data_IF_242392140352
#
_entry.id   IF_242392140352
#
_cell.length_a   1.000
_cell.length_b   1.000
_cell.length_c   1.000
_cell.angle_alpha   90.00
_cell.angle_beta   90.00
_cell.angle_gamma   90.00
#
_symmetry.space_group_name_H-M   'P 1'
#
loop_
_entity.id
_entity.type
_entity.pdbx_description
1 polymer ?
#
# COMPACT_ATOMS: atom_id res chain seq x y z
N UNK A 1 -16.79 -17.26 9.76
CA UNK A 1 -15.87 -16.23 9.66
C UNK A 1 -15.64 -15.61 11.33
N UNK A 2 -14.42 -15.85 12.27
CA UNK A 2 -14.89 -15.45 13.67
C UNK A 2 -14.37 -13.42 13.11
N UNK A 3 -15.17 -12.77 14.27
CA UNK A 3 -15.18 -11.72 14.05
C UNK A 3 -13.62 -11.10 14.48
N UNK A 4 -12.72 -12.08 14.91
CA UNK A 4 -11.51 -11.59 15.34
C UNK A 4 -10.74 -12.01 13.98
N UNK A 5 -11.05 -12.73 13.69
CA UNK A 5 -9.97 -12.80 11.97
C UNK A 5 -10.83 -11.75 11.06
N UNK A 6 -11.45 -11.61 10.85
CA UNK A 6 -12.42 -10.11 10.03
C UNK A 6 -11.01 -8.83 10.45
N UNK A 7 -10.95 -8.66 11.44
CA UNK A 7 -10.46 -7.53 12.27
C UNK A 7 -8.84 -7.62 11.90
N UNK A 8 -7.99 -9.16 12.02
CA UNK A 8 -6.76 -9.67 11.57
C UNK A 8 -6.82 -9.35 10.40
N UNK A 9 -7.79 -9.92 9.27
CA UNK A 9 -7.53 -10.12 7.82
C UNK A 9 -7.46 -8.52 7.66
N UNK A 10 -8.22 -7.82 7.82
CA UNK A 10 -8.42 -6.36 7.59
C UNK A 10 -6.97 -5.36 7.72
N UNK A 11 -6.63 -5.39 9.32
CA UNK A 11 -5.81 -4.62 9.66
C UNK A 11 -3.98 -5.17 8.69
N UNK A 12 -4.01 -6.66 8.48
CA UNK A 12 -3.29 -7.02 7.52
C UNK A 12 -3.31 -6.77 5.80
N UNK A 13 -4.24 -6.69 5.71
CA UNK A 13 -4.32 -6.33 4.31
C UNK A 13 -3.97 -4.60 4.29
N UNK A 14 -4.51 -3.94 5.10
CA UNK A 14 -4.13 -2.19 5.03
C UNK A 14 -2.62 -1.91 4.95
N UNK A 15 -2.09 -2.74 6.21
CA UNK A 15 -0.85 -2.57 6.72
C UNK A 15 -0.03 -3.16 5.24
N UNK A 16 0.01 -4.31 4.89
CA UNK A 16 0.52 -4.74 3.42
C UNK A 16 0.51 -3.70 2.66
N UNK A 17 -0.90 -3.02 2.25
CA UNK A 17 -0.85 -2.44 1.05
C UNK A 17 0.10 -0.82 1.47
N UNK A 18 -0.16 -0.40 2.70
CA UNK A 18 0.96 0.56 2.89
C UNK A 18 2.31 0.19 2.88
N UNK A 19 3.00 -1.38 3.42
CA UNK A 19 3.82 -1.30 3.13
C UNK A 19 4.81 -1.00 1.75
N UNK A 20 4.06 -2.00 0.91
CA UNK A 20 4.00 -2.31 -1.10
C UNK A 20 4.01 -0.90 -1.31
N UNK A 21 3.79 0.19 -0.93
CA UNK A 21 3.55 2.14 -1.45
C UNK A 21 5.00 1.98 -0.70
N UNK A 22 5.23 2.01 0.34
CA UNK A 22 6.30 2.62 0.52
C UNK A 22 7.51 2.33 0.33
N UNK A 23 7.72 0.61 0.23
CA UNK A 23 8.77 -0.31 -0.78
C UNK A 23 9.01 0.68 -2.16
N UNK A 24 7.74 0.48 -3.03
CA UNK A 24 8.02 1.08 -4.19
C UNK A 24 8.55 2.47 -4.50
N UNK A 25 7.76 3.35 -3.32
CA UNK A 25 8.03 4.98 -3.73
C UNK A 25 10.17 4.87 -3.22
N UNK A 26 10.54 4.02 -1.75
CA UNK A 26 11.93 4.10 -1.47
C UNK A 26 12.82 3.32 -2.44
N UNK A 27 12.16 2.49 -3.84
CA UNK A 27 13.46 1.83 -4.67
C UNK A 27 13.23 2.79 -5.71
N UNK A 28 12.04 3.72 -5.96
CA UNK A 28 12.10 4.76 -7.11
C UNK A 28 13.12 6.12 -6.37
N UNK A 29 13.36 5.94 -5.32
CA UNK A 29 14.39 6.98 -4.50
C UNK A 29 15.71 6.32 -4.70
N UNK A 30 16.23 5.27 -4.28
CA UNK A 30 17.01 4.70 -4.58
C UNK A 30 17.92 4.41 -6.17
N UNK A 31 16.96 4.36 -7.09
CA UNK A 31 17.25 4.32 -8.47
C UNK A 31 17.68 5.30 -8.76
N UNK A 32 16.74 6.60 -8.64
CA UNK A 32 17.04 8.03 -8.98
C UNK A 32 18.35 8.32 -7.94
N UNK A 33 18.88 8.27 -7.09
CA UNK A 33 20.12 8.59 -6.16
C UNK A 33 21.28 7.71 -7.04
N UNK A 34 20.96 6.42 -7.32
CA UNK A 34 22.02 5.42 -8.30
C UNK A 34 22.15 6.42 -9.37
N UNK A 35 21.08 6.90 -10.33
CA UNK A 35 21.11 7.71 -11.54
C UNK A 35 21.83 9.46 -11.21
N UNK A 36 21.52 10.13 -10.42
CA UNK A 36 22.70 11.20 -10.44
C UNK A 36 23.77 11.31 -10.18
N UNK A 37 24.73 9.96 -9.84
CA UNK A 37 25.85 9.53 -9.15
C UNK A 37 26.30 8.70 -10.85
N UNK A 38 25.62 8.95 -12.09
CA UNK A 38 26.19 8.62 -13.34
C UNK A 38 26.47 9.57 -14.13
N UNK A 39 25.97 10.98 -13.69
CA UNK A 39 25.78 11.99 -14.21
C UNK A 39 24.87 12.30 -15.55
N UNK A 40 23.63 11.77 -14.82
CA UNK A 40 22.58 11.62 -16.24
C UNK A 40 22.06 12.87 -14.96
N UNK A 41 21.33 14.02 -16.00
CA UNK A 41 20.72 14.77 -15.30
C UNK A 41 19.30 14.60 -14.31
N UNK A 42 19.24 15.35 -12.86
CA UNK A 42 18.14 15.10 -11.78
C UNK A 42 16.98 15.94 -12.45
N UNK A 43 15.96 14.79 -12.99
CA UNK A 43 14.53 15.77 -13.04
C UNK A 43 14.18 14.72 -11.87
N UNK A 44 13.38 15.58 -11.12
CA UNK A 44 12.94 14.86 -9.84
C UNK A 44 12.37 13.39 -9.85
N UNK A 45 12.46 12.86 -9.21
CA UNK A 45 11.90 10.97 -9.08
C UNK A 45 10.46 11.20 -9.11
N UNK A 46 9.62 10.69 -10.20
CA UNK A 46 8.32 10.70 -10.99
C UNK A 46 7.65 10.23 -9.54
N UNK A 47 6.86 10.54 -8.49
CA UNK A 47 6.26 9.28 -7.92
C UNK A 47 4.88 9.28 -8.52
N UNK A 48 4.78 7.56 -8.50
CA UNK A 48 3.87 7.10 -9.17
C UNK A 48 2.57 7.07 -8.38
N UNK A 49 1.07 7.97 -8.63
CA UNK A 49 -0.17 7.80 -7.94
C UNK A 49 -0.15 6.59 -7.41
N UNK A 50 -0.32 6.90 -6.08
CA UNK A 50 -0.84 5.31 -5.32
C UNK A 50 -2.02 4.54 -6.20
N UNK A 51 -2.42 4.42 -7.35
CA UNK A 51 -3.29 3.95 -7.90
C UNK A 51 -2.96 3.40 -8.78
N UNK A 52 -1.82 3.39 -9.41
CA UNK A 52 -0.96 3.01 -10.46
C UNK A 52 -0.59 1.69 -10.24
N UNK A 53 -0.10 1.27 -8.75
CA UNK A 53 -0.02 -0.37 -8.31
C UNK A 53 -1.56 -0.32 -8.21
N UNK A 54 -1.77 -1.76 -8.93
CA UNK A 54 -3.15 -2.87 -9.08
C UNK A 54 -3.14 -3.54 -7.50
N UNK A 55 -1.89 -3.42 -6.58
CA UNK A 55 -1.70 -4.22 -5.90
C UNK A 55 -2.57 -3.59 -4.90
N UNK A 56 -1.58 -2.18 -4.65
CA UNK A 56 -2.17 -1.47 -3.29
C UNK A 56 -3.55 -0.83 -3.18
N UNK A 57 -3.81 -0.81 -4.67
CA UNK A 57 -5.84 -0.69 -4.31
C UNK A 57 -6.37 -1.92 -3.96
N UNK A 58 -5.90 -2.76 -4.71
CA UNK A 58 -6.65 -4.19 -4.34
C UNK A 58 -6.44 -4.70 -3.08
N UNK A 59 -5.51 -4.20 -1.61
CA UNK A 59 -5.37 -4.74 -0.78
C UNK A 59 -5.98 -3.98 0.51
N UNK A 60 -5.66 -2.15 -0.33
CA UNK A 60 -6.40 -1.12 0.71
C UNK A 60 -8.07 -1.20 0.26
N UNK A 61 -8.42 -2.13 -0.84
CA UNK A 61 -9.74 -2.07 -0.75
C UNK A 61 -10.39 -3.40 -0.12
N UNK A 62 -9.75 -4.36 -0.60
CA UNK A 62 -10.08 -5.46 0.35
C UNK A 62 -10.19 -5.67 2.01
N UNK A 63 -9.02 -4.76 2.58
CA UNK A 63 -8.51 -4.52 3.95
C UNK A 63 -10.33 -3.52 4.37
N UNK A 64 -10.40 -2.68 3.43
CA UNK A 64 -11.76 -1.78 3.68
C UNK A 64 -12.98 -2.81 4.09
N UNK A 65 -13.07 -3.74 3.11
CA UNK A 65 -14.21 -4.50 2.76
C UNK A 65 -14.20 -5.79 4.06
N UNK A 66 -13.33 -6.05 5.14
CA UNK A 66 -13.05 -6.51 5.98
C UNK A 66 -13.29 -5.48 7.26
N UNK A 67 -12.68 -4.79 7.38
CA UNK A 67 -13.24 -3.69 8.38
C UNK A 67 -14.73 -3.50 8.27
N UNK A 68 -15.45 -3.01 7.34
CA UNK A 68 -16.53 -3.10 7.23
C UNK A 68 -17.65 -4.47 7.33
N UNK A 69 -17.80 -5.18 7.12
CA UNK A 69 -17.88 -6.70 7.54
C UNK A 69 -17.73 -6.38 9.38
N UNK A 70 -16.61 -6.50 9.60
CA UNK A 70 -16.37 -6.64 11.58
C UNK A 70 -17.63 -5.66 11.79
N UNK A 71 -16.92 -4.39 11.42
CA UNK A 71 -18.18 -3.19 11.85
C UNK A 71 -20.04 -3.25 12.00
N UNK A 72 -20.09 -4.13 10.58
CA UNK A 72 -21.66 -4.29 10.69
C UNK A 72 -22.27 -5.48 11.59
N UNK A 73 -21.10 -6.19 12.08
CA UNK A 73 -21.27 -7.45 13.16
C UNK A 73 -21.69 -6.64 14.61
N UNK A 74 -20.99 -5.93 14.64
CA UNK A 74 -20.62 -5.56 16.01
C UNK A 74 -22.07 -4.48 16.47
N UNK A 75 -23.01 -3.96 15.14
CA UNK A 75 -24.05 -3.28 15.63
C UNK A 75 -25.57 -4.11 15.64
N UNK A 76 -24.79 -5.44 15.64
CA UNK A 76 -26.19 -6.45 15.72
C UNK A 76 -25.90 -7.53 16.53
#
# INVERSE_FOLDING_TARGET
MDKKISLILGSVFILTSGLIFTIERLSRYVYWSAQINTGQFATNPKTIPILDNLFIALFFLIGIIFFVVFFKRESH
#
